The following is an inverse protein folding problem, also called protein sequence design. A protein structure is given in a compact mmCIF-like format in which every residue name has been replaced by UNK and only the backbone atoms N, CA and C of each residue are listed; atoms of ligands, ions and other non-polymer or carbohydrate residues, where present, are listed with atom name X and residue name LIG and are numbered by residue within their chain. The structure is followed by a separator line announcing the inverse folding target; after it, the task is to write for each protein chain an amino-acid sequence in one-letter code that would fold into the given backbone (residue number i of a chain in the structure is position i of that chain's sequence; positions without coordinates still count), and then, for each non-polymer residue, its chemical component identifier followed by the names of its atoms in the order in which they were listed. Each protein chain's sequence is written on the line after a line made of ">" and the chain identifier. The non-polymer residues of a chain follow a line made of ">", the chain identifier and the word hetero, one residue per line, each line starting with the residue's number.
data_IF_556850376688
#
_entry.id   IF_556850376688
#
_cell.length_a   1.000
_cell.length_b   1.000
_cell.length_c   1.000
_cell.angle_alpha   90.00
_cell.angle_beta   90.00
_cell.angle_gamma   90.00
#
_symmetry.space_group_name_H-M   'P 1'
#
loop_
_entity.id
_entity.type
_entity.pdbx_description
1 polymer ?
#
# COMPACT_ATOMS: atom_id res chain seq x y z
N UNK A 1 -69.07 -57.35 -24.54
CA UNK A 1 -67.67 -57.88 -23.84
C UNK A 1 -66.51 -57.40 -24.28
N UNK A 2 -66.02 -56.33 -24.16
CA UNK A 2 -64.67 -55.75 -24.63
C UNK A 2 -64.22 -54.76 -23.80
N UNK A 3 -62.79 -55.71 -23.38
CA UNK A 3 -61.87 -55.55 -22.42
C UNK A 3 -60.56 -54.30 -23.36
N UNK A 4 -61.03 -53.42 -22.59
CA UNK A 4 -60.06 -52.05 -22.89
C UNK A 4 -58.47 -52.70 -22.33
N UNK A 5 -57.45 -52.43 -22.82
CA UNK A 5 -56.36 -52.28 -22.47
C UNK A 5 -55.48 -51.32 -22.40
N UNK A 6 -55.54 -50.70 -21.23
CA UNK A 6 -55.09 -49.04 -20.93
C UNK A 6 -53.28 -49.31 -21.09
N UNK A 7 -52.63 -48.44 -21.83
CA UNK A 7 -51.68 -48.61 -21.70
C UNK A 7 -51.18 -47.12 -20.78
N UNK A 8 -50.44 -47.63 -19.89
CA UNK A 8 -49.86 -46.16 -19.05
C UNK A 8 -48.18 -45.94 -19.92
N UNK A 9 -47.92 -45.15 -20.49
CA UNK A 9 -46.58 -44.28 -20.79
C UNK A 9 -46.23 -43.69 -18.92
N UNK A 10 -45.51 -44.25 -19.22
CA UNK A 10 -44.17 -43.15 -17.89
C UNK A 10 -43.49 -42.23 -19.01
N UNK A 11 -43.59 -41.56 -18.26
CA UNK A 11 -42.44 -40.38 -19.00
C UNK A 11 -40.60 -40.54 -18.64
N UNK A 12 -39.79 -40.94 -19.36
CA UNK A 12 -38.37 -41.23 -18.54
C UNK A 12 -38.08 -40.18 -18.52
N UNK A 13 -38.37 -39.04 -16.86
CA UNK A 13 -37.34 -37.47 -16.69
C UNK A 13 -35.70 -38.23 -16.96
N UNK A 14 -35.36 -37.70 -18.24
CA UNK A 14 -33.75 -37.77 -18.14
C UNK A 14 -33.17 -36.65 -17.42
N UNK A 15 -32.97 -36.91 -15.92
CA UNK A 15 -32.17 -35.66 -15.56
C UNK A 15 -30.78 -35.43 -15.99
N UNK A 16 -30.93 -34.04 -16.13
CA UNK A 16 -30.27 -33.60 -17.04
C UNK A 16 -29.42 -33.06 -15.41
N UNK A 17 -27.93 -33.83 -15.75
CA UNK A 17 -27.05 -33.24 -14.48
C UNK A 17 -26.37 -32.53 -14.94
N UNK A 18 -26.51 -31.07 -14.54
CA UNK A 18 -25.67 -29.89 -14.97
C UNK A 18 -24.15 -30.53 -14.29
N UNK A 19 -23.61 -30.56 -15.07
CA UNK A 19 -22.07 -30.79 -14.93
C UNK A 19 -21.58 -29.69 -14.06
N UNK A 20 -21.57 -28.94 -13.20
CA UNK A 20 -20.70 -27.56 -12.51
C UNK A 20 -19.40 -27.73 -12.80
N UNK A 21 -18.63 -26.83 -13.34
CA UNK A 21 -17.25 -27.15 -13.32
C UNK A 21 -17.12 -27.21 -12.30
N UNK A 22 -16.52 -28.24 -11.33
CA UNK A 22 -14.96 -28.96 -10.23
C UNK A 22 -14.63 -27.66 -10.33
N UNK A 23 -14.58 -26.64 -9.27
CA UNK A 23 -13.85 -25.31 -9.24
C UNK A 23 -12.39 -25.66 -9.35
N UNK A 24 -11.75 -25.10 -10.48
CA UNK A 24 -10.30 -25.46 -11.03
C UNK A 24 -9.37 -25.14 -9.80
N UNK A 25 -8.37 -26.28 -9.34
CA UNK A 25 -7.64 -26.12 -8.35
C UNK A 25 -6.57 -24.59 -8.65
N UNK A 26 -6.78 -23.82 -7.93
CA UNK A 26 -6.32 -22.38 -7.69
C UNK A 26 -4.71 -22.49 -8.22
N UNK A 27 -4.34 -22.21 -9.32
CA UNK A 27 -2.69 -22.60 -9.65
C UNK A 27 -1.79 -20.79 -8.71
N UNK A 28 -2.12 -20.49 -8.10
CA UNK A 28 -1.37 -19.49 -7.24
C UNK A 28 -1.70 -19.53 -5.80
N UNK A 29 -1.12 -19.13 -4.99
CA UNK A 29 -0.55 -19.34 -3.58
C UNK A 29 -1.61 -18.39 -2.94
N UNK A 30 -2.25 -18.29 -1.60
CA UNK A 30 -2.54 -17.28 -1.39
C UNK A 30 -1.61 -16.29 -0.77
N UNK A 31 -2.26 -14.75 -0.57
CA UNK A 31 -1.34 -13.78 -0.40
C UNK A 31 -1.33 -12.86 0.83
N UNK A 32 -0.18 -12.63 1.62
CA UNK A 32 -0.69 -11.72 2.90
C UNK A 32 0.11 -10.65 2.75
N UNK A 33 -0.40 -9.85 3.14
CA UNK A 33 0.60 -8.31 2.94
C UNK A 33 0.27 -7.73 4.79
N UNK A 34 1.45 -7.64 5.29
CA UNK A 34 1.08 -6.99 6.69
C UNK A 34 2.28 -6.05 6.57
N UNK A 35 1.41 -4.23 6.82
CA UNK A 35 2.28 -3.53 7.62
C UNK A 35 2.65 -3.14 9.00
N UNK A 36 3.98 -2.88 9.19
CA UNK A 36 4.01 -2.34 10.80
C UNK A 36 4.36 -0.87 10.28
N UNK A 37 3.26 0.18 11.16
CA UNK A 37 3.87 1.29 10.50
C UNK A 37 5.14 2.02 11.15
N UNK A 38 6.02 2.81 10.63
CA UNK A 38 6.98 3.23 11.14
C UNK A 38 8.12 3.08 11.35
N UNK A 39 8.36 1.33 10.87
CA UNK A 39 9.59 0.20 11.44
C UNK A 39 10.94 0.89 10.56
N UNK A 40 11.85 1.54 11.01
CA UNK A 40 12.78 1.58 10.91
C UNK A 40 13.60 0.65 9.92
N UNK A 41 14.65 0.60 9.15
CA UNK A 41 15.32 -0.65 8.12
C UNK A 41 16.35 -1.37 9.36
N UNK A 42 16.80 -0.89 10.05
CA UNK A 42 17.37 -1.09 11.68
C UNK A 42 17.08 -1.36 13.13
N UNK A 43 15.77 -1.41 12.98
CA UNK A 43 14.82 -1.32 14.41
C UNK A 43 15.16 -3.10 14.72
N UNK A 44 15.68 -3.69 14.18
CA UNK A 44 16.01 -4.79 14.53
C UNK A 44 17.33 -5.02 14.88
N UNK A 45 18.33 -4.64 14.99
CA UNK A 45 19.34 -4.52 15.18
C UNK A 45 20.36 -4.36 16.70
N UNK A 46 19.42 -3.56 17.29
CA UNK A 46 19.82 -3.41 18.71
C UNK A 46 18.85 -3.84 19.51
N UNK A 47 18.40 -5.05 19.23
CA UNK A 47 17.20 -6.05 20.03
C UNK A 47 17.32 -7.26 19.35
N UNK A 48 16.84 -8.28 20.59
CA UNK A 48 16.97 -9.59 20.02
C UNK A 48 15.23 -9.83 19.12
N UNK A 49 15.47 -10.28 18.12
CA UNK A 49 14.65 -10.55 17.07
C UNK A 49 14.82 -12.16 16.83
N UNK A 50 14.13 -13.36 17.69
CA UNK A 50 14.83 -14.22 16.97
C UNK A 50 13.63 -14.87 15.96
N UNK A 51 12.36 -14.40 15.80
CA UNK A 51 11.43 -14.32 14.88
C UNK A 51 11.33 -13.68 13.41
N UNK A 52 12.11 -12.77 13.69
CA UNK A 52 12.61 -11.94 12.18
C UNK A 52 13.87 -12.75 11.66
N UNK A 53 14.79 -12.84 12.66
CA UNK A 53 15.83 -13.48 11.99
C UNK A 53 15.76 -14.75 11.40
N UNK A 54 15.23 -15.82 12.45
CA UNK A 54 14.85 -17.11 11.62
C UNK A 54 13.83 -17.12 9.80
N UNK A 55 13.04 -15.95 10.10
CA UNK A 55 12.50 -15.83 8.64
C UNK A 55 13.77 -15.07 7.67
N UNK A 56 14.65 -15.02 7.89
CA UNK A 56 15.33 -14.05 7.31
C UNK A 56 16.23 -15.34 6.31
N UNK A 57 16.13 -16.25 7.24
CA UNK A 57 16.83 -17.79 7.00
C UNK A 57 15.69 -18.43 5.69
N UNK A 58 15.04 -18.22 6.41
CA UNK A 58 13.55 -19.42 5.54
C UNK A 58 13.10 -18.48 4.76
N UNK A 59 13.34 -17.49 4.45
CA UNK A 59 12.86 -16.52 3.09
C UNK A 59 13.49 -15.27 2.45
N UNK A 60 13.32 -14.11 2.36
CA UNK A 60 13.93 -12.94 1.45
C UNK A 60 13.83 -12.02 2.81
N UNK A 61 15.22 -11.38 2.86
CA UNK A 61 15.45 -10.24 3.58
C UNK A 61 15.87 -8.88 2.52
N UNK A 62 15.03 -7.82 2.38
CA UNK A 62 16.19 -6.75 1.82
C UNK A 62 16.74 -6.23 3.04
N UNK A 63 18.04 -5.61 2.18
CA UNK A 63 19.00 -5.03 3.15
C UNK A 63 18.04 -3.61 3.92
N UNK A 64 17.30 -3.06 2.86
CA UNK A 64 16.29 -2.19 2.93
C UNK A 64 15.35 -1.69 2.33
N UNK A 65 14.05 -1.09 2.34
CA UNK A 65 12.97 -0.16 1.73
C UNK A 65 13.07 1.09 1.23
N UNK A 66 12.88 1.78 0.37
CA UNK A 66 12.82 3.03 0.20
C UNK A 66 11.49 3.30 0.58
N UNK A 67 10.55 3.81 1.18
CA UNK A 67 10.09 4.71 1.13
C UNK A 67 9.76 5.60 0.03
N UNK A 68 8.13 6.03 -0.53
CA UNK A 68 7.84 7.38 -1.72
C UNK A 68 8.18 8.78 -0.51
N UNK A 69 8.63 10.17 -1.26
CA UNK A 69 8.26 11.32 -0.97
C UNK A 69 7.03 11.49 -1.10
N UNK A 70 6.40 11.74 -0.16
CA UNK A 70 6.75 12.14 1.19
C UNK A 70 6.84 10.91 2.21
N UNK A 71 7.17 10.72 2.76
CA UNK A 71 7.89 9.68 3.89
C UNK A 71 6.43 9.99 5.32
N UNK A 72 5.52 9.52 4.79
CA UNK A 72 3.95 9.55 5.83
C UNK A 72 3.13 8.27 5.43
N UNK A 73 2.30 8.16 6.30
CA UNK A 73 1.56 6.72 6.41
C UNK A 73 1.00 6.54 5.22
N UNK A 74 -0.30 7.34 5.01
CA UNK A 74 -1.09 6.71 4.17
C UNK A 74 -0.79 7.33 2.54
N UNK A 75 0.17 8.50 2.08
CA UNK A 75 0.68 8.48 0.84
C UNK A 75 1.25 6.81 0.61
N UNK A 76 2.22 6.55 1.62
CA UNK A 76 3.39 5.22 1.41
C UNK A 76 2.69 4.11 1.27
N UNK A 77 1.56 3.79 1.85
CA UNK A 77 0.82 3.07 2.00
C UNK A 77 -0.36 2.50 0.74
N UNK A 78 -0.54 3.74 0.10
CA UNK A 78 -1.41 3.73 -1.36
C UNK A 78 -0.40 3.49 -2.22
N UNK A 79 0.80 3.98 -2.33
CA UNK A 79 1.76 3.66 -2.92
C UNK A 79 2.67 2.52 -3.25
N UNK A 80 2.41 1.44 -2.19
CA UNK A 80 2.43 0.23 -1.65
C UNK A 80 1.59 -0.95 -2.56
N UNK A 81 0.24 -0.44 -2.18
CA UNK A 81 -0.71 -1.10 -2.91
C UNK A 81 -1.46 -0.86 -4.46
N UNK A 82 -0.74 0.46 -5.30
CA UNK A 82 -1.04 0.58 -6.49
C UNK A 82 -0.06 0.75 -7.64
N UNK A 83 1.53 0.58 -6.91
CA UNK A 83 2.23 0.82 -7.22
C UNK A 83 3.28 2.10 -7.97
N UNK A 84 2.18 3.05 -8.04
CA UNK A 84 2.20 4.68 -8.29
C UNK A 84 2.73 5.32 -7.37
N UNK A 85 3.60 6.32 -8.04
CA UNK A 85 3.89 7.49 -7.33
C UNK A 85 3.27 8.15 -6.40
N UNK A 86 3.34 9.03 -5.39
CA UNK A 86 1.96 10.05 -4.92
C UNK A 86 1.72 11.05 -5.80
N UNK A 87 2.40 11.44 -6.35
CA UNK A 87 1.81 12.66 -7.53
C UNK A 87 0.65 11.87 -8.83
N UNK A 88 1.07 10.49 -8.50
CA UNK A 88 0.09 9.84 -9.75
C UNK A 88 -1.09 9.53 -8.89
N UNK A 89 -1.43 9.00 -7.92
CA UNK A 89 -2.23 8.34 -7.13
C UNK A 89 -3.15 9.30 -5.99
N UNK A 90 -2.31 10.75 -5.94
CA UNK A 90 -3.06 11.53 -5.17
C UNK A 90 -3.13 11.69 -4.09
N UNK A 91 -3.33 10.97 -2.83
CA UNK A 91 -3.01 10.54 -2.02
C UNK A 91 -1.85 11.10 -1.22
N UNK A 92 -1.60 12.47 -1.24
CA UNK A 92 -0.23 13.22 -1.07
C UNK A 92 -0.17 13.24 0.29
N UNK A 93 -0.89 13.37 1.64
CA UNK A 93 -1.22 13.36 2.72
C UNK A 93 -1.40 12.52 3.87
N UNK A 94 -1.60 12.51 5.07
CA UNK A 94 -2.47 11.73 6.22
C UNK A 94 -3.44 12.64 6.04
N UNK A 95 -3.68 13.71 5.89
CA UNK A 95 -4.42 15.14 6.46
C UNK A 95 -5.32 15.18 5.14
N UNK A 96 -6.59 14.99 5.05
CA UNK A 96 -6.76 15.60 3.66
C UNK A 96 -7.37 17.00 4.16
N UNK A 97 -7.77 17.81 2.81
CA UNK A 97 -8.01 18.96 3.17
C UNK A 97 -8.89 19.72 1.41
N UNK A 98 -9.78 20.53 1.91
CA UNK A 98 -10.19 21.69 1.02
C UNK A 98 -10.08 23.17 1.70
N UNK A 99 -9.22 23.01 0.80
CA UNK A 99 -8.50 25.14 0.78
C UNK A 99 -9.53 26.09 0.29
N UNK A 100 -10.85 25.79 -0.28
CA UNK A 100 -11.93 26.89 -0.31
C UNK A 100 -12.71 26.45 0.97
N UNK A 101 -12.54 25.63 1.53
CA UNK A 101 -13.96 26.05 2.75
C UNK A 101 -12.56 25.78 4.06
N UNK A 102 -11.44 25.74 3.93
CA UNK A 102 -10.48 25.95 4.85
C UNK A 102 -10.47 24.34 6.06
N UNK A 103 -11.45 23.74 5.65
CA UNK A 103 -11.79 21.95 6.65
C UNK A 103 -10.13 21.62 5.92
N UNK A 104 -9.66 20.85 6.88
CA UNK A 104 -8.81 19.59 7.53
C UNK A 104 -9.12 18.65 8.46
N UNK A 105 -9.17 17.48 7.85
CA UNK A 105 -9.57 16.01 8.31
C UNK A 105 -8.40 15.48 9.12
N UNK A 106 -8.01 15.05 9.85
CA UNK A 106 -7.27 13.97 10.96
C UNK A 106 -7.38 12.62 9.75
N UNK A 107 -5.75 12.23 10.03
CA UNK A 107 -5.46 11.02 9.58
C UNK A 107 -6.85 9.73 10.13
N UNK A 108 -7.47 9.80 11.43
CA UNK A 108 -8.74 9.11 12.01
C UNK A 108 -9.81 9.25 11.01
N UNK A 109 -10.29 10.40 10.84
CA UNK A 109 -11.38 10.69 9.99
C UNK A 109 -11.47 10.37 8.49
N UNK A 110 -10.60 9.97 7.66
CA UNK A 110 -9.72 9.97 6.24
C UNK A 110 -10.13 8.62 6.14
N UNK A 111 -10.13 7.57 6.89
CA UNK A 111 -9.92 6.05 6.34
C UNK A 111 -11.20 6.09 5.83
N UNK A 112 -12.59 6.32 5.85
CA UNK A 112 -14.12 6.02 5.03
C UNK A 112 -14.23 6.80 4.16
N UNK A 113 -13.05 7.97 3.90
CA UNK A 113 -13.47 9.24 2.89
C UNK A 113 -13.11 9.28 1.91
N UNK A 114 -13.57 7.92 0.65
CA UNK A 114 -13.67 7.93 -0.30
C UNK A 114 -13.01 9.23 -1.95
N UNK A 115 -13.50 10.12 -1.13
CA UNK A 115 -13.14 11.19 -1.67
C UNK A 115 -11.53 11.91 -1.54
N UNK A 116 -11.22 11.18 -0.99
CA UNK A 116 -9.51 11.60 -0.46
C UNK A 116 -8.90 10.30 -1.28
N UNK A 117 -9.24 8.89 -1.31
CA UNK A 117 -8.65 7.70 -1.90
C UNK A 117 -8.72 7.74 -3.25
N UNK A 118 -10.11 7.79 -3.52
CA UNK A 118 -10.38 7.97 -4.93
C UNK A 118 -10.42 8.89 -6.48
N UNK A 119 -9.00 8.66 -6.87
CA UNK A 119 -8.47 9.64 -7.43
C UNK A 119 -8.27 8.20 -8.90
N UNK A 120 -8.63 7.83 -9.41
CA UNK A 120 -8.62 7.07 -10.74
C UNK A 120 -7.63 5.76 -10.36
N UNK A 121 -7.09 5.78 -9.80
CA UNK A 121 -5.91 4.70 -9.46
C UNK A 121 -6.67 3.51 -8.59
N UNK A 122 -6.55 2.34 -8.66
CA UNK A 122 -7.32 1.05 -8.18
C UNK A 122 -6.06 0.62 -7.09
N UNK A 123 -6.19 0.61 -5.83
CA UNK A 123 -5.36 -0.24 -4.90
C UNK A 123 -5.85 -1.94 -5.77
N UNK A 124 -4.51 -2.93 -5.41
CA UNK A 124 -4.66 -4.08 -5.44
C UNK A 124 -5.88 -5.14 -5.17
N UNK A 125 -6.18 -4.91 -4.06
CA UNK A 125 -7.82 -5.78 -3.38
C UNK A 125 -8.85 -5.44 -4.39
N UNK A 126 -9.17 -4.19 -5.21
CA UNK A 126 -9.95 -4.10 -6.12
C UNK A 126 -9.11 -4.64 -7.65
N UNK A 127 -8.31 -4.51 -8.16
CA UNK A 127 -7.87 -4.99 -9.47
C UNK A 127 -7.98 -6.65 -9.10
N UNK A 128 -7.68 -6.94 -7.97
CA UNK A 128 -7.56 -8.34 -7.34
C UNK A 128 -9.19 -9.05 -8.22
N UNK A 129 -10.25 -8.18 -7.06
CA UNK A 129 -11.30 -8.88 -6.79
C UNK A 129 -11.95 -8.73 -8.39
N UNK A 130 -12.05 -7.67 -9.29
CA UNK A 130 -12.18 -7.95 -10.53
C UNK A 130 -11.65 -9.09 -11.24
N UNK A 131 -11.07 -9.36 -11.25
CA UNK A 131 -10.37 -10.71 -11.11
C UNK A 131 -10.19 -12.46 -11.07
N UNK A 132 -11.77 -11.85 -10.12
CA UNK A 132 -12.04 -13.07 -9.16
C UNK A 132 -11.46 -13.92 -8.22
N UNK A 133 -10.42 -13.17 -7.31
CA UNK A 133 -9.73 -12.69 -6.30
C UNK A 133 -10.63 -12.41 -5.49
N UNK A 134 -11.09 -13.26 -4.09
CA UNK A 134 -11.36 -12.55 -2.77
C UNK A 134 -10.51 -11.86 -2.03
N UNK A 135 -10.65 -10.82 -1.67
CA UNK A 135 -10.01 -9.57 -1.12
C UNK A 135 -10.41 -9.54 0.07
N UNK A 136 -9.19 -8.69 1.02
CA UNK A 136 -9.67 -8.47 2.49
C UNK A 136 -9.36 -7.32 2.21
N UNK A 137 -9.37 -6.46 3.77
CA UNK A 137 -8.39 -6.02 4.01
C UNK A 137 -8.78 -5.51 6.19
N UNK A 138 -7.56 -5.66 6.82
CA UNK A 138 -7.41 -5.08 8.03
C UNK A 138 -7.14 -4.08 8.47
N UNK A 139 -7.71 -3.12 9.13
CA UNK A 139 -6.71 -2.11 9.10
C UNK A 139 -6.31 -1.34 8.28
N UNK A 140 -5.73 -1.99 7.20
CA UNK A 140 -5.08 -1.00 6.24
C UNK A 140 -5.01 -0.07 5.47
N UNK A 141 -4.42 1.01 5.72
CA UNK A 141 -4.83 2.50 5.14
C UNK A 141 -5.66 2.51 4.16
N UNK A 142 -7.02 3.27 3.78
CA UNK A 142 -7.49 3.21 2.72
C UNK A 142 -8.67 1.79 2.25
N UNK A 143 -8.53 0.56 3.53
CA UNK A 143 -9.37 -0.17 2.88
C UNK A 143 -10.66 -0.13 3.23
N UNK A 144 -10.93 0.92 3.92
CA UNK A 144 -12.43 1.48 4.14
C UNK A 144 -12.80 2.00 3.16
N UNK A 145 -12.36 2.63 2.27
CA UNK A 145 -13.13 3.13 0.86
C UNK A 145 -13.17 2.94 -0.06
N UNK A 146 -14.21 3.26 -0.81
CA UNK A 146 -14.64 2.77 -2.18
C UNK A 146 -13.36 3.58 -3.35
N UNK A 147 -13.38 2.71 -4.35
CA UNK A 147 -12.86 2.75 -5.65
C UNK A 147 -13.64 2.62 -6.90
N UNK A 148 -14.09 3.57 -7.56
CA UNK A 148 -14.51 3.61 -8.53
C UNK A 148 -16.26 2.84 -8.41
N UNK A 149 -16.86 3.66 -6.99
CA UNK A 149 -18.21 3.22 -6.63
C UNK A 149 -17.45 1.35 -6.24
N UNK A 150 -16.56 0.31 -5.85
CA UNK A 150 -16.26 -0.89 -5.57
C UNK A 150 -15.69 -0.93 -4.13
N UNK A 151 -16.12 -1.93 -3.02
CA UNK A 151 -15.27 -1.71 -1.83
C UNK A 151 -14.62 -3.46 -2.14
N UNK A 152 -13.64 -2.47 -0.98
CA UNK A 152 -13.40 -4.56 -0.92
C UNK A 152 -14.04 -5.43 -0.52
N UNK A 153 -14.26 -6.54 -0.34
CA UNK A 153 -14.97 -7.66 -0.26
C UNK A 153 -14.96 -7.92 1.52
N UNK A 154 -14.54 -7.78 2.03
CA UNK A 154 -14.26 -7.29 3.66
C UNK A 154 -13.38 -6.35 4.00
N UNK A 155 -14.03 -5.57 5.02
CA UNK A 155 -13.12 -4.76 5.62
C UNK A 155 -12.97 -4.35 7.14
N UNK A 156 -12.13 -4.33 7.90
CA UNK A 156 -12.31 -3.98 9.37
C UNK A 156 -11.18 -2.79 9.31
N UNK A 157 -12.37 -1.21 9.81
CA UNK A 157 -11.53 -0.28 9.35
C UNK A 157 -10.85 0.21 10.53
N UNK A 158 -9.91 0.34 11.13
CA UNK A 158 -9.26 0.39 12.70
C UNK A 158 -10.23 1.36 13.66
N UNK A 159 -10.14 0.62 14.97
CA UNK A 159 -11.06 1.93 15.91
C UNK A 159 -9.89 2.83 16.59
N UNK A 160 -10.16 3.70 16.76
CA UNK A 160 -9.34 4.85 17.28
C UNK A 160 -9.27 4.62 18.78
N UNK A 161 -9.86 3.81 19.33
CA UNK A 161 -10.04 3.73 20.85
C UNK A 161 -8.66 2.63 21.24
N UNK A 162 -7.95 2.09 20.20
CA UNK A 162 -7.29 1.21 20.65
C UNK A 162 -6.05 1.17 21.23
N UNK A 163 -5.35 0.52 22.68
CA UNK A 163 -4.29 0.49 22.93
C UNK A 163 -3.18 -0.08 21.78
N UNK A 164 -2.13 0.59 20.72
CA UNK A 164 -1.77 -0.17 19.84
C UNK A 164 -0.79 -1.30 19.94
N UNK A 165 -0.18 -0.91 21.35
CA UNK A 165 0.64 -2.16 22.16
C UNK A 165 -0.46 -3.40 22.51
N UNK A 166 -1.67 -3.32 22.31
CA UNK A 166 -2.55 -4.68 22.76
C UNK A 166 -1.99 -5.76 22.37
N UNK A 167 -0.85 -6.48 22.69
CA UNK A 167 -0.60 -7.70 21.73
C UNK A 167 -1.57 -8.80 21.84
N UNK A 168 -2.96 -9.60 23.12
CA UNK A 168 -3.64 -9.71 22.40
C UNK A 168 -4.53 -9.40 21.43
N UNK A 169 -5.19 -8.42 21.33
CA UNK A 169 -5.65 -8.05 19.94
C UNK A 169 -4.63 -8.14 18.90
N UNK A 170 -3.45 -8.10 18.77
CA UNK A 170 -2.66 -8.16 17.60
C UNK A 170 -2.98 -9.88 17.05
N UNK A 171 -2.69 -10.58 18.27
CA UNK A 171 -3.12 -12.31 18.01
C UNK A 171 -4.12 -12.57 17.50
N UNK A 172 -5.67 -11.90 17.93
CA UNK A 172 -7.01 -11.89 17.59
C UNK A 172 -6.77 -11.46 16.37
N UNK A 173 -6.24 -10.55 15.96
CA UNK A 173 -6.51 -9.89 14.29
C UNK A 173 -5.77 -11.38 13.38
N UNK A 174 -4.71 -11.55 14.04
CA UNK A 174 -4.04 -12.99 13.28
C UNK A 174 -5.03 -14.02 13.37
N UNK A 175 -5.62 -14.57 13.87
CA UNK A 175 -6.66 -15.14 13.86
C UNK A 175 -7.79 -15.11 13.03
N UNK A 176 -8.42 -14.17 13.19
CA UNK A 176 -9.25 -13.44 12.25
C UNK A 176 -8.76 -13.36 10.85
N UNK A 177 -7.87 -13.42 10.12
CA UNK A 177 -7.37 -13.22 8.91
C UNK A 177 -6.57 -14.89 8.47
N UNK A 178 -6.49 -15.97 9.41
CA UNK A 178 -6.27 -16.71 9.44
C UNK A 178 -8.00 -17.38 8.98
N UNK A 179 -8.70 -17.14 9.85
CA UNK A 179 -9.51 -17.68 9.63
C UNK A 179 -10.77 -17.52 8.02
N UNK A 180 -9.87 -16.36 7.59
CA UNK A 180 -10.96 -15.26 6.45
C UNK A 180 -9.83 -16.85 5.24
N UNK A 181 -8.58 -16.59 5.04
CA UNK A 181 -8.42 -17.56 4.63
C UNK A 181 -8.49 -19.15 4.14
N UNK A 182 -8.80 -19.81 5.17
CA UNK A 182 -9.53 -21.22 5.75
C UNK A 182 -10.78 -21.35 5.66
N UNK A 183 -11.35 -20.96 6.07
CA UNK A 183 -13.03 -20.53 6.60
C UNK A 183 -13.77 -20.13 5.39
N UNK A 184 -13.59 -18.80 4.71
CA UNK A 184 -13.96 -18.12 3.81
C UNK A 184 -12.90 -18.39 2.77
N UNK A 185 -12.21 -18.52 2.43
CA UNK A 185 -11.20 -18.90 1.04
C UNK A 185 -10.73 -17.75 0.42
N UNK A 186 -10.22 -16.59 1.40
CA UNK A 186 -10.07 -15.69 0.56
C UNK A 186 -8.71 -15.71 -0.11
N UNK A 187 -8.28 -15.09 -0.91
CA UNK A 187 -7.07 -15.50 -1.76
C UNK A 187 -5.67 -14.11 -1.62
N UNK A 188 -6.32 -13.21 -1.22
CA UNK A 188 -5.42 -11.92 -1.04
C UNK A 188 -6.19 -10.83 0.67
N UNK A 189 -4.95 -11.30 1.59
CA UNK A 189 -5.69 -10.43 2.83
C UNK A 189 -4.45 -9.06 3.01
N UNK A 190 -5.00 -7.84 3.36
CA UNK A 190 -3.92 -6.97 3.53
C UNK A 190 -4.17 -6.22 5.04
N UNK A 191 -3.13 -6.56 5.93
CA UNK A 191 -2.98 -6.60 7.33
C UNK A 191 -2.24 -5.17 8.21
N UNK A 192 -2.90 -4.35 8.88
CA UNK A 192 -1.75 -3.14 9.70
C UNK A 192 -1.76 -3.07 10.94
N UNK A 193 -1.37 -2.63 11.31
CA UNK A 193 -0.24 -2.35 12.40
C UNK A 193 0.55 -1.19 13.03
N UNK A 194 -0.12 -0.11 13.83
CA UNK A 194 -0.26 1.35 13.89
C UNK A 194 1.51 1.30 14.90
N UNK A 195 2.11 0.01 15.09
CA UNK A 195 3.56 -0.13 15.91
C UNK A 195 4.38 -0.09 14.84
N UNK A 196 5.81 0.20 14.78
CA UNK A 196 6.31 0.82 15.96
C UNK A 196 6.27 2.21 15.70
N UNK A 197 4.95 2.87 15.09
CA UNK A 197 5.51 4.19 15.31
C UNK A 197 5.15 5.33 16.06
N UNK A 198 3.55 4.60 16.87
CA UNK A 198 3.29 5.46 17.97
C UNK A 198 3.85 5.93 19.13
N UNK A 199 5.13 4.29 19.31
CA UNK A 199 5.90 4.66 20.30
C UNK A 199 6.82 5.71 19.59
N UNK A 200 7.58 5.32 18.63
CA UNK A 200 8.59 6.22 17.81
C UNK A 200 8.24 7.67 18.11
N UNK A 201 6.82 7.89 17.96
CA UNK A 201 6.55 8.91 17.86
C UNK A 201 6.90 9.89 19.56
N UNK A 202 5.72 8.90 20.36
CA UNK A 202 5.57 9.31 22.17
C UNK A 202 6.99 9.32 22.64
N UNK A 203 8.18 8.31 22.73
CA UNK A 203 9.28 8.36 22.67
C UNK A 203 10.52 8.68 22.24
N UNK A 204 10.68 8.47 20.96
CA UNK A 204 11.65 8.51 20.51
C UNK A 204 12.47 7.55 19.86
N UNK A 205 13.46 6.88 18.52
CA UNK A 205 13.43 5.67 17.99
C UNK A 205 14.28 5.43 19.00
N UNK A 206 15.46 5.85 19.78
CA UNK A 206 17.00 5.66 20.13
C UNK A 206 16.25 5.27 21.43
N UNK A 207 15.14 4.85 22.10
CA UNK A 207 14.74 4.28 23.30
C UNK A 207 14.48 3.13 23.65
N UNK A 208 14.58 2.78 25.02
CA UNK A 208 14.17 1.41 25.30
C UNK A 208 12.57 0.99 25.20
N UNK A 209 11.76 2.07 24.99
CA UNK A 209 10.00 1.98 24.81
C UNK A 209 10.04 1.32 23.73
N UNK A 210 11.31 1.67 22.43
CA UNK A 210 11.13 1.22 20.83
C UNK A 210 11.72 -0.05 20.84
N UNK A 211 12.72 -0.36 21.85
CA UNK A 211 12.83 -1.68 21.49
C UNK A 211 12.36 -3.08 22.30
N UNK A 212 11.73 -2.51 23.12
CA UNK A 212 10.21 -3.48 23.76
C UNK A 212 9.30 -3.32 22.60
N UNK A 213 8.56 -2.13 21.91
CA UNK A 213 7.74 -2.66 21.20
C UNK A 213 8.49 -3.23 20.06
N UNK A 214 9.58 -3.35 19.51
CA UNK A 214 9.86 -4.61 17.99
C UNK A 214 9.89 -5.91 18.73
N UNK A 215 10.43 -5.83 20.37
CA UNK A 215 10.21 -7.00 20.85
C UNK A 215 8.90 -7.55 20.83
N UNK A 216 7.93 -6.92 21.08
CA UNK A 216 6.64 -7.38 20.62
C UNK A 216 6.14 -7.60 19.74
N UNK A 217 6.29 -6.87 18.90
CA UNK A 217 6.42 -7.03 16.81
C UNK A 217 7.05 -8.76 16.77
N UNK A 218 8.38 -8.76 17.09
CA UNK A 218 8.71 -10.16 17.11
C UNK A 218 7.95 -11.49 17.72
N UNK A 219 7.73 -10.99 18.16
CA UNK A 219 6.54 -12.24 19.49
C UNK A 219 5.20 -12.24 18.47
N UNK A 220 4.86 -11.46 17.85
CA UNK A 220 3.69 -11.43 16.90
C UNK A 220 3.77 -12.02 15.50
N UNK A 221 5.37 -11.71 14.77
CA UNK A 221 5.17 -12.72 13.90
C UNK A 221 5.61 -13.88 13.89
N UNK A 222 6.28 -14.26 15.51
CA UNK A 222 6.39 -16.00 15.92
C UNK A 222 5.03 -16.32 16.17
N UNK A 223 4.10 -15.49 16.79
CA UNK A 223 2.57 -16.01 16.44
C UNK A 223 1.76 -16.20 15.12
N UNK A 224 2.36 -15.26 14.22
CA UNK A 224 1.42 -15.52 12.52
C UNK A 224 2.40 -16.83 12.43
N UNK A 225 3.84 -17.31 12.58
CA UNK A 225 4.20 -18.05 11.46
C UNK A 225 3.31 -19.71 12.35
N UNK A 226 3.57 -19.72 13.85
CA UNK A 226 2.73 -20.66 14.21
C UNK A 226 1.27 -21.03 13.71
N UNK A 227 0.70 -20.17 13.51
CA UNK A 227 -0.98 -19.59 13.48
C UNK A 227 -1.38 -20.56 11.87
N UNK A 228 -0.22 -20.26 11.02
CA UNK A 228 -0.02 -20.29 9.46
C UNK A 228 0.11 -21.99 9.53
N UNK A 229 1.31 -22.49 10.34
CA UNK A 229 1.49 -23.93 10.52
C UNK A 229 0.22 -24.90 10.92
N UNK A 230 -0.34 -24.17 11.82
CA UNK A 230 -2.08 -24.68 12.75
C UNK A 230 -2.97 -24.80 12.03
N UNK A 231 -3.03 -23.85 11.02
CA UNK A 231 -3.87 -24.07 9.64
C UNK A 231 -3.48 -24.42 8.64
N UNK A 232 -2.50 -25.03 8.09
CA UNK A 232 -2.18 -26.08 6.96
C UNK A 232 -1.68 -25.14 5.92
N UNK A 233 -1.75 -23.75 5.90
CA UNK A 233 -1.30 -23.28 5.20
C UNK A 233 0.13 -22.57 4.74
N UNK A 234 1.51 -23.63 5.42
CA UNK A 234 2.58 -23.50 5.22
C UNK A 234 3.03 -23.37 3.82
N UNK A 235 2.45 -24.12 2.83
CA UNK A 235 2.47 -24.78 1.30
C UNK A 235 1.96 -24.01 0.69
N UNK A 236 0.63 -23.06 0.99
CA UNK A 236 -0.21 -22.21 0.42
C UNK A 236 -0.67 -20.90 0.68
N UNK A 237 0.28 -20.15 1.20
CA UNK A 237 0.35 -18.91 1.85
C UNK A 237 1.87 -18.44 1.89
N UNK A 238 1.85 -17.52 1.05
CA UNK A 238 2.89 -16.24 0.96
C UNK A 238 2.78 -14.73 1.62
N UNK A 239 3.49 -14.51 2.14
CA UNK A 239 3.46 -13.34 3.10
C UNK A 239 4.56 -12.49 2.94
N UNK A 240 4.14 -11.20 2.92
CA UNK A 240 5.15 -10.23 2.79
C UNK A 240 5.00 -9.06 4.17
N UNK A 241 5.93 -8.72 4.87
CA UNK A 241 5.66 -7.93 5.67
C UNK A 241 6.65 -6.73 4.91
N UNK A 242 5.96 -5.54 5.25
CA UNK A 242 6.82 -3.71 4.98
C UNK A 242 6.54 -3.18 6.19
N UNK A 243 7.23 -2.14 5.68
CA UNK A 243 6.42 -1.02 6.07
C UNK A 243 6.46 0.11 5.40
N UNK A 244 5.82 1.88 5.98
CA UNK A 244 5.92 2.48 5.11
C UNK A 244 6.84 3.53 4.85
N UNK A 245 7.55 3.91 6.40
CA UNK A 245 8.42 5.02 6.36
C UNK A 245 8.92 3.82 7.69
N UNK A 246 10.32 5.37 8.16
CA UNK A 246 11.46 5.11 9.25
C UNK A 246 10.75 6.12 9.97
N UNK A 247 11.86 6.37 10.76
CA UNK A 247 11.83 7.56 12.09
C UNK A 247 12.82 8.19 11.96
N UNK A 248 12.64 9.14 12.88
CA UNK A 248 13.81 10.22 13.30
C UNK A 248 13.93 10.63 14.83
N UNK A 249 15.13 11.10 15.45
CA UNK A 249 15.29 12.15 16.51
C UNK A 249 14.71 13.28 15.83
N UNK A 250 13.50 14.10 16.76
CA UNK A 250 12.92 15.37 16.86
C UNK A 250 14.19 16.27 17.56
N UNK A 251 14.37 17.50 17.01
CA UNK A 251 15.84 18.27 17.29
C UNK A 251 15.09 19.27 18.13
N UNK A 252 15.22 20.15 19.01
CA UNK A 252 14.76 20.64 20.20
C UNK A 252 15.67 21.41 20.60
N UNK A 253 15.34 23.22 21.23
CA UNK A 253 15.80 23.92 22.23
C UNK A 253 16.41 22.86 23.96
N UNK A 254 17.91 23.34 23.85
CA UNK A 254 18.37 24.41 23.44
C UNK A 254 19.61 23.98 22.25
N UNK A 255 19.64 22.61 21.96
CA UNK A 255 20.52 22.23 21.34
C UNK A 255 20.26 22.82 19.98
N UNK A 256 19.32 23.17 19.24
CA UNK A 256 18.57 23.77 17.53
C UNK A 256 18.24 25.06 18.08
N UNK A 257 18.25 25.80 17.02
CA UNK A 257 16.92 26.75 16.35
C UNK A 257 16.48 25.99 15.50
N UNK A 258 14.86 25.94 16.67
CA UNK A 258 13.59 25.35 15.86
C UNK A 258 13.06 26.18 14.16
N UNK A 259 12.39 25.33 13.52
CA UNK A 259 12.00 26.53 12.20
C UNK A 259 10.65 26.82 12.88
N UNK A 260 10.10 28.44 12.57
CA UNK A 260 9.14 28.78 13.16
C UNK A 260 8.62 29.75 12.29
N UNK A 261 7.74 29.36 11.14
CA UNK A 261 7.48 30.17 10.02
C UNK A 261 7.12 31.69 10.59
N UNK A 262 6.39 32.07 11.65
CA UNK A 262 5.91 33.34 11.94
C UNK A 262 7.28 34.21 12.20
N UNK A 263 8.61 33.51 12.51
CA UNK A 263 9.97 34.55 12.42
C UNK A 263 10.28 35.38 11.62
N UNK A 264 9.43 34.82 10.54
CA UNK A 264 9.95 34.87 9.24
C UNK A 264 8.87 35.83 8.02
N UNK A 265 7.64 35.79 8.24
CA UNK A 265 6.64 35.84 7.93
C UNK A 265 5.76 36.11 8.27
N UNK A 266 5.07 37.19 8.08
CA UNK A 266 3.45 37.65 9.12
C UNK A 266 2.17 36.97 8.36
N UNK A 267 2.00 34.93 8.97
CA UNK A 267 1.20 34.39 8.69
C UNK A 267 -0.05 34.71 7.97
N UNK A 268 -0.75 35.54 8.72
CA UNK A 268 -2.18 35.75 8.87
C UNK A 268 -2.17 36.61 7.25
N UNK A 269 -1.06 37.40 6.77
CA UNK A 269 -1.18 38.67 5.80
C UNK A 269 -0.83 37.77 4.42
N UNK A 270 -0.32 36.38 4.74
CA UNK A 270 0.48 36.07 3.56
C UNK A 270 0.18 34.53 2.84
N UNK A 271 -0.72 34.06 4.00
CA UNK A 271 -0.87 32.59 4.08
C UNK A 271 -2.16 32.63 3.99
N UNK A 272 -3.49 32.42 3.01
CA UNK A 272 -4.14 31.56 2.66
C UNK A 272 -5.25 30.53 3.54
N UNK A 273 -4.42 29.59 3.43
CA UNK A 273 -4.24 28.03 3.53
C UNK A 273 -2.68 27.33 4.10
N UNK A 274 -2.69 26.54 4.89
CA UNK A 274 -1.63 25.60 5.13
C UNK A 274 -1.61 24.26 5.73
N UNK A 275 -0.92 23.72 5.05
CA UNK A 275 -0.52 22.17 5.80
C UNK A 275 0.70 22.44 6.57
N UNK A 276 0.95 22.74 7.45
CA UNK A 276 2.09 22.70 8.35
C UNK A 276 1.77 21.81 10.03
N UNK A 277 2.90 21.83 10.48
CA UNK A 277 2.74 21.17 11.98
C UNK A 277 2.47 19.60 11.40
N UNK A 278 3.32 19.37 10.52
CA UNK A 278 3.59 17.31 10.35
C UNK A 278 4.62 17.13 9.99
N UNK A 279 5.85 17.06 11.23
CA UNK A 279 6.45 16.64 11.17
C UNK A 279 7.36 17.70 10.01
N UNK A 280 9.19 16.83 9.49
CA UNK A 280 9.23 18.05 8.77
C UNK A 280 8.49 17.78 6.88
N UNK A 281 7.73 18.01 6.77
CA UNK A 281 7.20 18.06 5.74
C UNK A 281 6.06 19.40 5.76
N UNK A 282 6.22 20.64 4.83
CA UNK A 282 4.71 21.35 4.76
C UNK A 282 4.33 21.64 3.38
N UNK A 283 3.21 22.61 3.74
CA UNK A 283 2.65 23.32 2.22
C UNK A 283 2.04 24.39 2.00
N UNK A 284 2.10 25.21 1.53
CA UNK A 284 1.39 26.71 1.55
C UNK A 284 0.58 27.12 0.84
N UNK A 285 -0.33 27.54 0.92
CA UNK A 285 -1.68 28.51 -0.41
C UNK A 285 -1.38 29.88 0.29
N UNK A 286 -0.29 30.82 -0.90
CA UNK A 286 -0.73 32.11 -0.19
C UNK A 286 -1.57 32.75 -1.29
N UNK A 287 -2.18 33.68 -0.33
CA UNK A 287 -3.13 34.80 -0.41
C UNK A 287 -2.53 35.48 -1.94
N UNK A 288 -3.53 35.53 -2.58
CA UNK A 288 -3.71 36.01 -3.93
C UNK A 288 -2.66 37.64 -3.95
N UNK A 289 -1.50 37.49 -5.24
CA UNK A 289 -0.53 38.12 -5.11
C UNK A 289 0.93 38.07 -4.31
N UNK A 290 0.59 37.11 -3.21
CA UNK A 290 1.59 37.19 -2.12
C UNK A 290 3.03 35.87 -2.43
N UNK A 291 2.60 34.99 -3.82
CA UNK A 291 2.84 33.94 -3.81
C UNK A 291 4.81 34.19 -3.80
N UNK A 292 5.13 35.25 -4.37
CA UNK A 292 6.30 35.24 -4.82
C UNK A 292 7.41 36.03 -3.38
N UNK A 293 6.33 37.22 -2.92
CA UNK A 293 6.90 37.21 -1.72
C UNK A 293 7.27 36.42 -0.36
N UNK A 294 6.12 35.60 -0.27
CA UNK A 294 6.11 34.39 0.55
C UNK A 294 7.47 33.48 -0.06
N UNK A 295 7.60 33.38 -0.68
CA UNK A 295 8.55 32.00 -1.19
C UNK A 295 10.21 32.70 -1.13
N UNK A 296 10.17 34.38 -1.26
CA UNK A 296 11.43 35.04 -1.22
C UNK A 296 11.77 34.96 0.62
N UNK A 297 10.52 35.48 1.02
CA UNK A 297 11.07 35.58 2.61
C UNK A 297 11.37 34.07 3.11
N UNK A 298 10.69 32.66 2.54
CA UNK A 298 10.76 31.34 3.24
C UNK A 298 12.45 30.92 2.74
N UNK A 299 12.73 31.57 1.48
CA UNK A 299 13.83 30.55 0.56
C UNK A 299 14.88 30.45 1.20
N UNK A 300 15.55 31.34 1.94
CA UNK A 300 17.03 30.75 2.97
C UNK A 300 16.91 31.17 4.59
N UNK A 301 15.30 31.28 4.97
CA UNK A 301 14.99 31.77 6.54
C UNK A 301 15.24 30.84 7.41
N UNK A 302 15.80 29.95 7.17
CA UNK A 302 16.43 28.93 8.21
C UNK A 302 17.31 27.89 7.19
N UNK A 303 18.75 27.45 7.69
CA UNK A 303 19.77 27.03 7.19
C UNK A 303 18.88 25.25 6.61
N UNK A 304 18.20 25.01 7.50
CA UNK A 304 17.49 23.32 7.44
C UNK A 304 16.51 23.27 7.21
N UNK A 305 15.66 24.56 6.13
CA UNK A 305 14.67 24.72 5.87
C UNK A 305 14.66 24.71 4.66
N UNK A 306 14.14 23.86 3.52
CA UNK A 306 14.25 23.83 1.67
C UNK A 306 12.64 24.03 1.56
N UNK A 307 12.62 25.00 0.48
CA UNK A 307 11.56 26.17 -0.02
C UNK A 307 11.85 25.90 -1.33
N UNK A 308 10.42 25.51 -1.72
CA UNK A 308 10.38 25.40 -3.46
C UNK A 308 8.75 25.93 -4.26
N UNK A 309 9.11 26.52 -4.93
CA UNK A 309 7.83 26.66 -5.43
C UNK A 309 7.28 25.62 -6.25
N UNK A 310 6.06 24.62 -6.32
CA UNK A 310 5.57 23.81 -6.80
C UNK A 310 6.33 23.02 -8.26
N UNK A 311 6.32 24.33 -9.18
CA UNK A 311 6.81 23.66 -10.36
C UNK A 311 8.23 23.63 -10.53
N UNK A 312 8.95 23.86 -9.35
CA UNK A 312 10.61 23.84 -9.43
C UNK A 312 10.85 22.24 -8.42
N UNK A 313 10.04 22.04 -7.65
CA UNK A 313 10.39 21.11 -7.02
C UNK A 313 11.28 19.67 -7.41
N UNK A 314 11.98 18.88 -6.84
CA UNK A 314 12.45 18.17 -7.21
C UNK A 314 11.75 17.09 -7.82
N UNK A 315 12.18 16.81 -9.21
CA UNK A 315 11.43 15.64 -9.78
C UNK A 315 11.58 14.48 -9.15
N UNK A 316 13.01 14.43 -9.12
CA UNK A 316 13.52 12.64 -8.03
C UNK A 316 12.52 12.57 -7.06
N UNK A 317 11.11 13.36 -6.72
CA UNK A 317 10.34 12.77 -5.54
C UNK A 317 9.56 12.38 -5.84
N UNK A 318 9.30 12.73 -7.16
CA UNK A 318 7.89 12.46 -7.77
C UNK A 318 6.53 12.30 -6.78
N UNK A 319 6.26 13.81 -6.72
CA UNK A 319 5.15 14.22 -5.77
C UNK A 319 4.20 15.91 -6.16
N UNK A 320 5.30 16.36 -6.50
CA UNK A 320 4.77 17.68 -6.97
C UNK A 320 3.98 17.88 -7.98
N UNK A 321 3.16 17.08 -8.85
CA UNK A 321 2.51 17.16 -10.53
C UNK A 321 1.31 17.11 -10.05
N UNK A 322 0.49 16.76 -8.84
CA UNK A 322 -0.41 16.34 -8.26
C UNK A 322 -1.42 17.95 -8.18
N UNK A 323 -2.62 17.56 -8.33
CA UNK A 323 -3.64 19.22 -8.45
C UNK A 323 -3.68 19.60 -6.97
N UNK A 324 -3.73 17.95 -5.68
CA UNK A 324 -3.82 18.54 -4.26
C UNK A 324 -2.52 19.87 -3.92
N UNK A 325 -1.60 18.92 -4.30
CA UNK A 325 0.18 19.99 -3.96
C UNK A 325 -0.56 21.23 -4.17
N UNK A 326 -0.08 22.15 -2.51
CA UNK A 326 0.14 23.87 -2.93
C UNK A 326 0.77 24.30 -3.60
N UNK A 327 0.98 25.38 -3.96
CA UNK A 327 1.82 26.22 -4.74
C UNK A 327 3.50 26.50 -3.94
N UNK A 328 3.11 26.24 -2.77
CA UNK A 328 4.38 26.55 -2.28
C UNK A 328 4.74 25.23 -1.33
N UNK A 329 5.97 24.27 -1.18
CA UNK A 329 6.52 23.03 -0.53
C UNK A 329 7.63 23.57 0.22
N UNK A 330 7.52 22.58 1.44
CA UNK A 330 8.89 22.43 2.53
C UNK A 330 8.98 21.60 2.58
N UNK A 331 10.55 21.49 2.86
CA UNK A 331 11.04 20.03 3.54
C UNK A 331 12.34 20.00 4.49
N UNK A 332 12.45 20.32 5.77
CA UNK A 332 13.24 20.08 6.44
C UNK A 332 13.54 18.80 6.60
N UNK A 333 15.77 19.70 7.15
CA UNK A 333 16.57 18.43 7.44
C UNK A 333 16.41 17.76 8.32
N UNK A 334 16.57 16.31 8.65
CA UNK A 334 16.50 15.24 9.50
C UNK A 334 16.21 15.78 10.70
N UNK A 335 14.92 15.80 11.15
CA UNK A 335 14.49 15.81 12.69
C UNK A 335 14.15 17.44 12.85
N UNK A 336 14.45 18.23 12.05
CA UNK A 336 13.67 19.65 12.00
C UNK A 336 12.42 19.73 11.83
N UNK A 337 11.31 19.81 12.62
CA UNK A 337 9.93 20.01 12.67
C UNK A 337 9.68 21.14 11.82
N UNK A 338 8.84 21.49 11.01
CA UNK A 338 8.18 22.95 10.45
C UNK A 338 6.80 23.65 11.67
N UNK A 339 7.11 23.83 11.94
CA UNK A 339 6.28 24.42 13.05
C UNK A 339 6.03 25.92 11.84
N UNK A 340 4.30 26.26 11.92
CA UNK A 340 3.77 27.38 11.39
C UNK A 340 3.68 28.72 12.24
N UNK A 341 2.98 28.53 13.22
CA UNK A 341 2.43 29.92 14.25
C UNK A 341 2.98 29.62 15.45
N UNK A 342 2.57 28.27 15.88
CA UNK A 342 3.54 27.81 17.03
C UNK A 342 4.58 27.06 17.58
N UNK A 343 5.46 26.56 18.80
CA UNK A 343 6.48 25.52 17.99
C UNK A 343 6.05 24.17 19.15
N UNK A 344 5.01 23.35 18.40
CA UNK A 344 4.47 22.04 18.94
C UNK A 344 5.29 20.63 19.65
N UNK A 345 5.17 20.75 21.09
CA UNK A 345 6.61 19.71 21.80
C UNK A 345 5.86 17.99 21.95
N UNK A 346 5.04 17.94 21.05
CA UNK A 346 3.80 16.50 20.89
C UNK A 346 4.99 15.17 20.55
N UNK A 347 5.64 15.78 19.59
CA UNK A 347 6.34 14.28 18.91
C UNK A 347 7.92 14.31 19.40
N UNK A 348 8.56 13.17 20.23
CA UNK A 348 9.99 12.84 20.22
C UNK A 348 10.25 12.46 18.99
N UNK A 349 9.92 11.42 18.11
CA UNK A 349 10.35 11.08 16.90
C UNK A 349 9.35 11.77 15.62
N UNK A 350 10.08 11.74 14.35
CA UNK A 350 9.24 12.40 13.50
C UNK A 350 9.80 11.80 12.25
N UNK A 351 8.77 11.97 11.45
CA UNK A 351 8.71 11.48 9.94
C UNK A 351 8.52 12.41 9.00
N UNK A 352 8.36 12.43 7.32
CA UNK A 352 8.13 12.95 6.57
C UNK A 352 9.37 13.97 6.03
N UNK A 353 10.37 13.05 6.21
CA UNK A 353 12.00 13.96 5.69
C UNK A 353 11.46 13.60 3.76
N UNK A 354 12.88 13.77 3.65
CA UNK A 354 13.31 13.28 2.27
C UNK A 354 13.80 11.74 2.76
N UNK A 355 13.24 11.44 1.44
CA UNK A 355 12.87 9.63 1.12
C UNK A 355 14.92 8.95 1.24
N UNK A 356 15.80 9.91 1.15
CA UNK A 356 16.90 9.60 0.43
C UNK A 356 17.84 9.33 1.96
N UNK A 357 17.12 9.89 3.18
CA UNK A 357 17.66 9.87 4.65
C UNK A 357 17.66 8.42 5.05
N UNK A 358 18.85 7.70 5.04
CA UNK A 358 18.75 5.94 6.55
C UNK A 358 17.65 5.86 7.33
N UNK A 359 17.35 7.01 7.86
CA UNK A 359 16.55 6.89 9.00
C UNK A 359 14.80 7.13 8.68
N UNK A 360 14.91 7.27 7.47
CA UNK A 360 13.47 7.20 6.51
C UNK A 360 13.21 5.79 6.19
N UNK A 361 14.58 5.18 6.04
CA UNK A 361 14.36 4.27 4.98
C UNK A 361 13.79 2.46 5.81
N UNK A 362 12.89 1.67 5.43
CA UNK A 362 11.99 1.03 5.98
C UNK A 362 12.79 -0.88 5.96
N UNK A 363 11.84 -1.55 5.91
CA UNK A 363 11.81 -3.16 5.81
C UNK A 363 11.34 -3.63 4.77
N UNK A 364 11.85 -4.33 4.03
CA UNK A 364 10.87 -5.46 3.75
C UNK A 364 11.42 -6.92 3.84
N UNK A 365 10.15 -8.27 3.68
CA UNK A 365 10.81 -9.43 4.06
C UNK A 365 9.72 -10.11 3.67
N UNK A 366 9.73 -11.31 2.90
CA UNK A 366 8.77 -12.23 2.37
C UNK A 366 9.11 -13.57 2.70
N UNK A 367 8.35 -14.63 3.10
CA UNK A 367 8.51 -16.32 2.89
C UNK A 367 7.54 -16.85 2.30
N UNK A 368 7.39 -17.71 2.36
CA UNK A 368 6.42 -19.05 2.06
C UNK A 368 6.69 -19.34 0.70
N UNK A 369 5.73 -20.38 0.06
CA UNK A 369 6.52 -21.60 -1.19
C UNK A 369 6.90 -20.97 -2.18
N UNK A 370 6.47 -19.56 -2.55
CA UNK A 370 6.83 -19.01 -3.45
C UNK A 370 8.56 -17.99 -3.99
N UNK A 371 8.45 -18.10 -2.79
CA UNK A 371 9.85 -17.47 -2.14
C UNK A 371 11.20 -18.10 -1.66
N UNK A 372 12.68 -17.27 -2.20
CA UNK A 372 13.57 -18.24 -1.62
C UNK A 372 14.36 -18.12 -0.89
N UNK A 373 14.97 -18.78 0.26
CA UNK A 373 15.18 -19.16 1.30
C UNK A 373 16.78 -18.35 1.56
N UNK A 374 16.83 -18.12 2.39
CA UNK A 374 18.26 -17.28 2.59
C UNK A 374 18.43 -16.37 1.55
N UNK A 375 17.83 -15.11 0.94
CA UNK A 375 17.84 -14.70 0.18
C UNK A 375 18.03 -13.23 0.34
N UNK A 376 19.27 -12.43 0.81
CA UNK A 376 19.33 -11.12 0.58
C UNK A 376 19.17 -10.56 -0.64
N UNK A 377 18.08 -9.65 -0.38
CA UNK A 377 17.80 -8.92 -1.28
C UNK A 377 18.78 -7.24 -1.38
N UNK A 378 18.65 -6.63 -2.63
CA UNK A 378 19.65 -5.57 -2.15
C UNK A 378 18.45 -4.38 -2.24
N UNK A 379 18.90 -3.05 -1.96
CA UNK A 379 17.72 -2.02 -1.51
C UNK A 379 17.21 -1.48 -2.76
N UNK A 380 15.43 -1.68 -2.67
CA UNK A 380 14.82 -1.49 -3.73
C UNK A 380 13.42 -0.42 -3.27
N UNK A 381 12.88 0.25 -4.24
CA UNK A 381 11.98 1.19 -3.71
C UNK A 381 10.43 0.48 -3.92
N UNK A 382 9.68 0.68 -3.07
CA UNK A 382 8.63 0.17 -2.27
C UNK A 382 7.41 -0.06 -3.73
N UNK A 383 7.68 0.72 -4.43
CA UNK A 383 6.72 1.23 -5.54
C UNK A 383 6.92 -0.63 -6.68
N UNK A 384 7.59 -0.98 -6.41
CA UNK A 384 8.03 -2.71 -6.83
C UNK A 384 7.45 -3.53 -6.37
N UNK A 385 7.11 -3.37 -4.84
CA UNK A 385 6.38 -4.13 -4.10
C UNK A 385 4.81 -5.02 -4.93
N UNK A 386 4.03 -3.78 -5.83
CA UNK A 386 2.95 -3.67 -6.20
C UNK A 386 2.91 -5.17 -7.34
N UNK A 387 3.74 -4.77 -8.21
CA UNK A 387 4.12 -6.10 -9.57
C UNK A 387 4.45 -7.26 -8.86
N UNK A 388 5.37 -7.33 -7.76
CA UNK A 388 5.11 -8.40 -7.62
C UNK A 388 4.39 -9.06 -6.74
N UNK A 389 3.31 -8.68 -6.14
CA UNK A 389 1.85 -9.20 -5.94
C UNK A 389 1.11 -9.26 -6.61
N UNK A 390 0.97 -8.77 -7.99
CA UNK A 390 0.32 -9.35 -8.82
C UNK A 390 0.87 -10.44 -9.85
N UNK A 391 1.93 -10.73 -9.57
CA UNK A 391 2.65 -11.89 -10.05
C UNK A 391 2.35 -13.14 -9.45
N UNK A 392 2.82 -12.93 -8.07
CA UNK A 392 1.91 -13.98 -7.01
C UNK A 392 0.72 -14.28 -6.82
N UNK A 393 -0.27 -13.19 -7.03
CA UNK A 393 -1.88 -13.74 -7.32
C UNK A 393 -2.51 -14.21 -8.96
N UNK A 394 -1.29 -14.10 -9.66
CA UNK A 394 -1.55 -14.07 -10.99
C UNK A 394 -2.99 -13.04 -11.40
N UNK A 395 -2.44 -12.18 -11.31
CA UNK A 395 -3.33 -10.74 -11.76
C UNK A 395 -2.62 -9.86 -12.87
N UNK A 396 -3.54 -9.53 -13.81
CA UNK A 396 -2.74 -8.31 -14.53
C UNK A 396 -3.00 -7.05 -13.74
N UNK A 397 -1.66 -6.13 -13.72
CA UNK A 397 -1.72 -5.06 -12.93
C UNK A 397 -2.17 -4.22 -13.60
N UNK A 398 -2.90 -3.27 -13.26
CA UNK A 398 -3.55 -1.47 -13.81
C UNK A 398 -1.59 -1.27 -13.90
N UNK A 399 -1.83 0.32 -14.81
CA UNK A 399 -0.72 0.92 -14.80
C UNK A 399 0.08 1.25 -13.82
N UNK A 400 1.24 1.06 -13.77
CA UNK A 400 1.84 1.16 -12.89
C UNK A 400 3.44 1.47 -12.77
N UNK A 401 4.08 2.36 -11.50
CA UNK A 401 5.36 2.89 -11.82
C UNK A 401 6.73 1.68 -11.32
N UNK A 402 6.38 0.70 -11.21
CA UNK A 402 7.30 -0.16 -10.44
C UNK A 402 7.84 -0.92 -11.57
N UNK A 403 8.51 -2.23 -11.53
CA UNK A 403 9.32 -2.99 -12.27
C UNK A 403 9.49 -4.61 -11.54
N UNK A 404 8.85 -5.75 -11.96
CA UNK A 404 8.82 -7.16 -11.66
C UNK A 404 10.15 -6.97 -11.20
N UNK A 405 10.84 -6.70 -12.56
CA UNK A 405 12.60 -7.60 -12.52
C UNK A 405 13.46 -6.87 -11.03
N UNK A 406 12.68 -5.99 -10.64
CA UNK A 406 13.57 -5.37 -9.43
C UNK A 406 13.42 -6.92 -8.30
N UNK A 407 12.11 -7.36 -8.43
CA UNK A 407 11.73 -8.49 -7.32
C UNK A 407 11.99 -9.69 -7.85
N UNK A 408 11.95 -10.14 -9.38
CA UNK A 408 11.61 -11.38 -9.33
C UNK A 408 12.37 -12.40 -9.02
N UNK A 409 13.80 -11.98 -8.52
CA UNK A 409 14.95 -13.03 -7.90
C UNK A 409 14.97 -13.59 -6.98
N UNK A 410 13.69 -12.53 -5.91
CA UNK A 410 13.12 -13.19 -4.48
C UNK A 410 12.41 -14.75 -5.00
N UNK A 411 11.68 -14.43 -6.06
CA UNK A 411 10.99 -16.05 -6.31
C UNK A 411 11.80 -16.89 -6.51
N UNK A 412 11.43 -18.60 -6.37
CA UNK A 412 11.75 -19.79 -6.58
C UNK A 412 12.15 -19.50 -8.07
N UNK A 413 12.48 -20.86 -8.36
CA UNK A 413 13.52 -20.85 -9.88
C UNK A 413 12.27 -21.14 -10.89
N UNK A 414 11.46 -22.56 -10.07
CA UNK A 414 10.91 -23.25 -10.65
C UNK A 414 9.22 -22.20 -10.87
N UNK A 415 9.29 -21.32 -10.22
CA UNK A 415 8.25 -20.78 -10.33
C UNK A 415 7.30 -19.92 -11.83
N UNK A 416 8.15 -19.60 -12.93
CA UNK A 416 8.23 -19.10 -13.74
C UNK A 416 7.58 -20.23 -14.88
N UNK A 417 8.20 -21.60 -14.50
CA UNK A 417 8.32 -23.36 -15.17
C UNK A 417 6.91 -23.73 -14.52
N UNK A 418 5.68 -22.69 -14.54
CA UNK A 418 4.33 -23.46 -14.33
C UNK A 418 3.59 -23.21 -15.22
N UNK A 419 3.06 -23.87 -16.08
CA UNK A 419 2.49 -23.98 -17.42
C UNK A 419 1.33 -22.06 -17.38
N UNK A 420 1.61 -21.19 -17.62
CA UNK A 420 0.64 -20.35 -18.46
C UNK A 420 -1.14 -21.02 -18.48
N UNK A 421 -1.70 -21.36 -17.97
CA UNK A 421 -3.07 -21.35 -18.22
C UNK A 421 -3.32 -20.46 -19.40
N UNK A 422 -3.48 -21.47 -20.39
CA UNK A 422 -4.00 -20.68 -21.96
C UNK A 422 -5.49 -19.98 -21.63
N UNK A 423 -5.37 -18.59 -21.91
CA UNK A 423 -6.89 -17.97 -22.55
C UNK A 423 -7.99 -19.23 -23.34
N UNK A 424 -8.81 -19.66 -22.99
CA UNK A 424 -9.69 -19.97 -24.24
C UNK A 424 -9.69 -19.79 -25.14
N UNK A 425 -9.22 -20.43 -26.00
CA UNK A 425 -9.07 -20.04 -27.37
C UNK A 425 -10.65 -19.81 -28.12
N UNK A 426 -10.92 -18.27 -28.22
CA UNK A 426 -11.90 -17.70 -29.04
C UNK A 426 -11.90 -18.79 -30.14
N UNK A 427 -13.01 -19.48 -29.89
CA UNK A 427 -14.21 -20.26 -31.10
C UNK A 427 -13.49 -19.09 -32.57
N UNK A 428 -12.88 -20.11 -33.74
CA UNK A 428 -12.79 -19.35 -34.74
C UNK A 428 -14.15 -19.49 -35.24
N UNK A 429 -14.63 -18.38 -35.51
CA UNK A 429 -15.48 -18.20 -36.38
C UNK A 429 -15.71 -18.88 -37.71
N UNK A 430 -17.25 -19.78 -38.03
CA UNK A 430 -17.14 -20.24 -39.06
C UNK A 430 -16.90 -19.73 -40.43
N UNK A 431 -16.37 -20.67 -41.14
CA UNK A 431 -15.71 -20.15 -42.53
C UNK A 431 -17.11 -20.22 -43.80
N UNK A 432 -17.07 -18.74 -44.44
CA UNK A 432 -18.20 -18.63 -45.42
C UNK A 432 -18.23 -20.06 -46.31
N UNK A 433 -19.41 -20.29 -46.68
CA UNK A 433 -19.40 -21.88 -47.32
C UNK A 433 -18.58 -21.16 -48.81
N UNK A 434 -17.95 -22.01 -49.86
CA UNK A 434 -17.37 -21.64 -51.23
C UNK A 434 -18.37 -22.30 -51.87
N UNK A 435 -19.08 -21.12 -52.78
CA UNK A 435 -19.57 -21.90 -53.93
C UNK A 435 -18.86 -21.29 -55.17
N UNK A 436 -18.81 -22.17 -55.77
CA UNK A 436 -18.89 -22.70 -57.19
C UNK A 436 -20.14 -21.52 -58.51
N UNK A 437 -19.90 -21.12 -59.09
CA UNK A 437 -20.30 -21.33 -60.75
C UNK A 437 -19.96 -19.70 -61.25
N UNK A 438 -19.91 -19.93 -62.41
CA UNK A 438 -19.55 -19.46 -63.50
C UNK A 438 -20.62 -18.58 -64.16
N UNK A 439 -20.16 -17.70 -65.01
CA UNK A 439 -19.95 -17.09 -66.46
C UNK A 439 -19.96 -15.86 -66.72
N UNK A 440 -18.87 -15.39 -67.52
CA UNK A 440 -19.01 -14.60 -68.37
C UNK A 440 -19.15 -13.02 -68.64
N UNK A 441 -18.25 -12.29 -68.78
CA UNK A 441 -18.27 -11.02 -69.30
C UNK A 441 -19.35 -10.50 -70.51
N UNK A 442 -19.38 -9.42 -70.95
CA UNK A 442 -18.33 -8.34 -71.24
C UNK A 442 -18.91 -6.99 -71.04
N UNK A 443 -17.37 -6.19 -71.37
CA UNK A 443 -17.07 -4.72 -71.69
C UNK A 443 -18.22 -4.11 -71.80
N UNK A 444 -17.99 -2.42 -71.28
CA UNK A 444 -18.09 -1.28 -72.43
C UNK A 444 -18.12 -0.09 -71.50
N UNK A 445 -17.26 0.89 -71.67
CA UNK A 445 -16.65 2.04 -71.51
C UNK A 445 -17.25 2.77 -72.21
N UNK A 446 -17.95 4.11 -72.36
CA UNK A 446 -17.10 5.03 -72.02
C UNK A 446 -16.81 5.84 -70.43
#
# INVERSE_FOLDING_TARGET
>A
MGLGVLSLLLPILVGWASCHPIPGRKNFNKLLLISFDGFRWNYDQDVDTPNMDRLAQEGVKAKYLTPPFVTMTSPSHFTTISGRWIEDHGVIHNMMFNTETRWKYSFKTTQKKTEWWDNGVLPLWITAQRQGRKTASLHYPGGGAKYKGEAVQRSLVESYTHPDSNETEWRENIDIVMNWFTKEDFDFVTLYYGEPDNVGHKFGPETENRRVIIQQIDRTIGYLVEAIERHSLTNHLNVIITSDHGMTTVKKKPNVTEILLTDYIKFNDSVKFDIVDYGGFGMLLPKPGQEEALYQALKNAHPHLNVYKKEEFPERFHFAKHKRVLPILMYADSGYNINGQLIIYFNKGDHGFDNVLMDMKTIFRAFGPDFKKNHLAEPFDSIHIYPLMCKLLGVTPEPHNGSLAVTQEMLVDSYDQQPAQGLPSSARAPEPPTGRDGSRVPSRVP
#
